data_IF_283921755776
#
_entry.id   IF_283921755776
#
_cell.length_a   1.000
_cell.length_b   1.000
_cell.length_c   1.000
_cell.angle_alpha   90.00
_cell.angle_beta   90.00
_cell.angle_gamma   90.00
#
_symmetry.space_group_name_H-M   'P 1'
#
loop_
_entity.id
_entity.type
_entity.pdbx_description
1 polymer ?
#
# COMPACT_ATOMS: atom_id res chain seq x y z
N UNK A 1 -52.52 13.89 -21.85
CA UNK A 1 -51.06 13.89 -20.70
C UNK A 1 -50.17 12.57 -20.82
N UNK A 2 -49.09 12.96 -20.93
CA UNK A 2 -48.04 11.99 -20.90
C UNK A 2 -47.25 12.11 -19.46
N UNK A 3 -47.52 10.86 -18.87
CA UNK A 3 -46.68 10.45 -17.58
C UNK A 3 -45.36 10.51 -18.09
N UNK A 4 -44.02 11.17 -17.54
CA UNK A 4 -43.01 10.84 -17.36
C UNK A 4 -42.82 10.14 -16.27
N UNK A 5 -41.98 8.73 -16.28
CA UNK A 5 -41.87 8.12 -15.15
C UNK A 5 -40.28 8.66 -15.31
N UNK A 6 -39.96 9.76 -14.37
CA UNK A 6 -38.18 9.92 -13.37
C UNK A 6 -37.71 8.33 -13.00
N UNK A 7 -37.04 7.99 -14.05
CA UNK A 7 -36.23 6.44 -13.50
C UNK A 7 -35.37 7.23 -12.10
N UNK A 8 -35.62 6.80 -10.88
CA UNK A 8 -34.15 7.02 -10.15
C UNK A 8 -33.20 5.90 -10.17
N UNK A 9 -32.09 6.22 -10.88
CA UNK A 9 -31.08 5.59 -11.01
C UNK A 9 -30.09 5.40 -8.96
N UNK A 10 -30.12 4.13 -8.43
CA UNK A 10 -29.44 4.51 -7.24
C UNK A 10 -28.09 4.32 -7.52
N UNK A 11 -27.54 5.60 -6.78
CA UNK A 11 -26.08 5.72 -7.12
C UNK A 11 -25.19 4.49 -6.03
N UNK A 12 -24.65 3.56 -6.80
CA UNK A 12 -23.64 3.10 -5.53
C UNK A 12 -22.71 3.69 -5.10
N UNK A 13 -23.36 3.93 -4.43
CA UNK A 13 -21.77 4.60 -3.14
C UNK A 13 -21.16 3.16 -2.98
N UNK A 14 -20.10 2.93 -3.91
CA UNK A 14 -18.58 2.10 -3.57
C UNK A 14 -18.54 2.60 -1.96
N UNK A 15 -18.88 1.72 -1.11
CA UNK A 15 -17.98 1.85 0.22
C UNK A 15 -17.00 1.58 0.42
N UNK A 16 -16.00 2.81 0.19
CA UNK A 16 -14.53 1.91 0.64
C UNK A 16 -14.64 1.68 2.10
N UNK A 17 -14.39 0.33 2.55
CA UNK A 17 -13.58 0.09 3.39
C UNK A 17 -12.39 0.78 3.79
N UNK A 18 -12.97 2.09 4.28
CA UNK A 18 -11.81 3.03 4.77
C UNK A 18 -10.90 2.40 6.27
N UNK A 19 -9.96 2.09 5.88
CA UNK A 19 -9.22 1.23 6.74
C UNK A 19 -8.20 2.32 7.04
N UNK A 20 -7.94 2.71 8.00
CA UNK A 20 -7.07 3.39 8.68
C UNK A 20 -5.85 3.95 7.99
N UNK A 21 -5.50 3.35 7.19
CA UNK A 21 -3.91 3.31 6.19
C UNK A 21 -5.27 3.07 5.17
N UNK A 22 -4.72 3.98 3.80
CA UNK A 22 -4.97 4.09 2.51
C UNK A 22 -3.84 4.04 1.97
N UNK A 23 -4.06 3.56 0.42
CA UNK A 23 -2.44 3.36 -0.10
C UNK A 23 -3.56 4.10 -1.74
N UNK A 24 -2.58 5.07 -2.11
CA UNK A 24 -3.16 5.76 -3.42
C UNK A 24 -2.88 5.19 -5.04
N UNK A 25 -2.94 4.93 -5.94
CA UNK A 25 -2.89 4.70 -6.99
C UNK A 25 -1.13 4.48 -7.32
N UNK A 26 -0.44 3.21 -7.48
CA UNK A 26 0.98 3.31 -7.48
C UNK A 26 1.18 4.11 -8.73
N UNK A 27 2.65 4.64 -8.78
CA UNK A 27 3.13 5.04 -10.11
C UNK A 27 3.12 4.17 -11.22
N UNK A 28 2.61 4.01 -12.26
CA UNK A 28 3.22 3.51 -13.34
C UNK A 28 4.54 3.05 -13.75
N UNK A 29 5.20 1.65 -14.06
CA UNK A 29 6.43 1.50 -14.71
C UNK A 29 6.12 1.44 -16.02
N UNK A 30 7.32 2.21 -16.98
CA UNK A 30 7.69 1.74 -17.98
C UNK A 30 9.14 1.18 -18.24
N UNK A 31 9.38 0.45 -18.85
CA UNK A 31 11.21 0.16 -19.31
C UNK A 31 11.76 -1.23 -19.99
N UNK A 32 12.47 -1.07 -20.75
CA UNK A 32 12.60 -2.49 -21.63
C UNK A 32 13.61 -3.75 -20.51
N UNK A 33 13.37 -4.88 -21.34
CA UNK A 33 14.52 -5.84 -20.56
C UNK A 33 15.40 -5.54 -20.17
N UNK A 34 15.46 -6.33 -18.83
CA UNK A 34 16.90 -6.02 -18.03
C UNK A 34 17.23 -4.66 -17.60
N UNK A 35 16.31 -3.62 -17.71
CA UNK A 35 16.05 -2.47 -17.02
C UNK A 35 16.07 -2.58 -15.48
N UNK A 36 16.44 -1.60 -14.58
CA UNK A 36 16.17 -1.34 -13.39
C UNK A 36 14.79 -0.11 -13.28
N UNK A 37 13.70 -0.57 -12.92
CA UNK A 37 12.36 0.39 -12.68
C UNK A 37 11.92 0.08 -11.60
N UNK A 38 11.11 1.05 -10.89
CA UNK A 38 10.46 1.51 -9.82
C UNK A 38 9.04 2.12 -9.71
N UNK A 39 8.19 2.08 -8.64
CA UNK A 39 7.13 2.47 -8.14
C UNK A 39 6.78 3.15 -7.34
N UNK A 40 6.41 3.97 -6.88
CA UNK A 40 6.02 4.74 -5.80
C UNK A 40 4.60 4.67 -5.53
N UNK A 41 4.21 4.57 -4.06
CA UNK A 41 2.87 4.15 -3.84
C UNK A 41 2.86 4.94 -2.38
N UNK A 42 2.11 6.09 -2.33
CA UNK A 42 1.46 6.77 -1.27
C UNK A 42 0.62 6.50 -0.88
N UNK A 43 1.46 6.52 0.62
CA UNK A 43 -0.07 6.15 1.64
C UNK A 43 -0.43 6.92 2.61
N UNK A 44 -1.45 6.76 2.83
CA UNK A 44 -1.96 8.03 4.14
C UNK A 44 -2.68 7.11 5.45
N UNK A 45 -2.01 7.81 6.85
CA UNK A 45 -2.63 7.44 7.74
C UNK A 45 -3.51 8.17 8.51
N UNK A 46 -4.85 7.61 8.43
CA UNK A 46 -5.58 8.39 9.33
C UNK A 46 -5.33 9.67 10.56
N UNK A 47 -5.79 10.64 10.72
CA UNK A 47 -5.22 11.80 11.88
C UNK A 47 -5.84 10.86 12.93
N UNK A 48 -5.21 11.02 14.27
CA UNK A 48 -5.52 10.29 15.54
C UNK A 48 -5.10 8.65 15.33
N UNK A 49 -4.74 8.13 14.74
CA UNK A 49 -3.68 7.19 14.17
C UNK A 49 -2.22 7.27 13.58
N UNK A 50 -1.35 5.38 13.88
CA UNK A 50 0.03 5.67 13.28
C UNK A 50 -0.14 4.08 12.98
N UNK A 51 0.52 3.72 12.02
CA UNK A 51 0.80 2.00 11.96
C UNK A 51 2.33 1.83 12.40
N UNK A 52 2.53 0.70 12.47
CA UNK A 52 3.95 -0.10 13.06
C UNK A 52 4.83 0.27 11.55
N UNK A 53 5.87 0.65 11.91
CA UNK A 53 6.57 0.65 10.67
C UNK A 53 7.24 -0.82 10.39
N UNK A 54 8.28 -1.27 8.95
CA UNK A 54 8.49 -2.56 9.04
C UNK A 54 9.67 -2.61 9.56
N UNK A 55 10.18 -2.03 10.96
CA UNK A 55 11.11 -2.68 11.62
C UNK A 55 10.31 -2.21 13.18
N UNK A 56 8.75 -2.66 13.59
CA UNK A 56 8.58 -2.42 14.97
C UNK A 56 9.38 -2.94 15.82
N UNK A 57 9.45 -2.36 17.07
CA UNK A 57 10.14 -1.74 18.16
C UNK A 57 10.02 -3.43 19.02
N UNK A 58 8.21 -4.04 19.02
CA UNK A 58 8.67 -5.07 19.78
C UNK A 58 7.87 -6.78 18.83
N UNK A 59 7.97 -7.68 19.18
CA UNK A 59 7.79 -8.74 18.47
C UNK A 59 6.43 -9.20 18.22
N UNK A 60 5.36 -8.57 19.52
CA UNK A 60 4.17 -9.13 19.19
C UNK A 60 3.52 -7.82 18.24
N UNK A 61 4.08 -7.23 17.62
CA UNK A 61 3.48 -5.79 16.98
C UNK A 61 4.27 -6.32 15.64
N UNK A 62 2.83 -5.79 14.56
CA UNK A 62 2.72 -6.75 12.90
C UNK A 62 3.14 -5.42 12.24
N UNK A 63 4.45 -5.88 11.86
CA UNK A 63 5.00 -4.89 10.37
C UNK A 63 4.13 -4.86 9.72
N UNK A 64 4.38 -2.89 8.94
CA UNK A 64 4.06 -2.73 7.49
C UNK A 64 5.12 -3.56 7.08
N UNK A 65 4.40 -4.30 5.73
CA UNK A 65 5.03 -5.25 4.73
C UNK A 65 4.22 -5.54 3.36
N UNK A 66 5.11 -5.02 2.41
CA UNK A 66 4.63 -5.51 1.22
C UNK A 66 4.95 -6.49 0.19
N UNK A 67 3.99 -7.16 0.23
CA UNK A 67 3.98 -8.78 -0.01
C UNK A 67 3.67 -8.96 -1.59
N UNK A 68 4.85 -9.40 -2.47
CA UNK A 68 4.27 -9.74 -4.55
C UNK A 68 3.37 -11.23 -4.24
N UNK A 69 2.18 -10.88 -4.93
CA UNK A 69 1.48 -11.87 -5.13
C UNK A 69 1.09 -12.69 -6.46
N UNK A 70 1.94 -11.85 -7.73
CA UNK A 70 1.89 -12.12 -9.26
C UNK A 70 3.07 -11.06 -9.69
N UNK A 71 3.59 -10.69 -10.30
CA UNK A 71 3.99 -9.94 -10.75
C UNK A 71 4.47 -9.53 -12.73
N UNK A 72 4.22 -11.06 -12.83
CA UNK A 72 4.52 -10.93 -14.50
C UNK A 72 6.14 -10.85 -15.10
N UNK A 73 6.26 -9.85 -15.66
CA UNK A 73 7.49 -9.76 -16.04
C UNK A 73 8.49 -8.66 -15.52
N UNK A 74 8.07 -8.45 -14.19
CA UNK A 74 9.05 -7.74 -13.44
C UNK A 74 9.42 -9.23 -11.94
N UNK A 75 10.70 -8.96 -11.95
CA UNK A 75 11.68 -9.71 -10.96
C UNK A 75 11.50 -8.53 -9.53
N UNK A 76 11.05 -9.02 -8.57
CA UNK A 76 10.68 -7.97 -7.61
C UNK A 76 12.13 -7.77 -6.91
N UNK A 77 12.41 -6.17 -6.71
CA UNK A 77 13.55 -6.28 -5.83
C UNK A 77 13.01 -5.52 -4.22
N UNK A 78 13.70 -5.19 -3.40
CA UNK A 78 13.89 -4.24 -1.91
C UNK A 78 12.71 -3.94 -2.30
N UNK A 79 11.96 -3.35 -1.20
CA UNK A 79 11.36 -2.91 -0.96
C UNK A 79 11.34 -1.69 0.15
N UNK A 80 11.76 0.12 -0.84
CA UNK A 80 12.56 0.95 0.54
C UNK A 80 11.11 1.14 1.10
N UNK A 81 11.08 1.25 2.53
CA UNK A 81 10.16 1.75 3.86
C UNK A 81 10.67 3.27 4.08
N UNK A 82 10.05 3.91 4.26
CA UNK A 82 10.23 5.25 5.06
C UNK A 82 11.27 5.10 6.37
N UNK A 83 11.63 5.97 6.48
CA UNK A 83 12.08 6.26 7.89
C UNK A 83 11.11 6.26 8.93
N UNK A 84 11.22 5.50 9.58
CA UNK A 84 9.94 5.49 10.87
C UNK A 84 10.06 7.04 11.94
N UNK A 85 9.37 7.04 12.69
CA UNK A 85 9.54 7.83 13.51
C UNK A 85 9.20 7.15 14.77
N UNK A 86 10.20 7.49 16.16
CA UNK A 86 9.99 6.67 17.41
C UNK A 86 9.03 7.91 18.58
N UNK A 87 8.07 6.90 18.79
CA UNK A 87 6.54 7.63 19.52
C UNK A 87 6.40 6.88 21.11
N UNK A 88 6.35 7.62 21.89
CA UNK A 88 5.81 6.87 23.52
C UNK A 88 4.47 6.63 23.40
N UNK A 89 3.53 5.80 23.47
CA UNK A 89 2.32 5.72 24.16
C UNK A 89 1.80 4.96 24.93
N UNK A 90 0.83 5.65 26.14
CA UNK A 90 0.72 5.35 27.30
C UNK A 90 0.44 3.47 26.99
N UNK A 91 0.00 2.87 25.93
CA UNK A 91 -0.29 1.22 26.33
C UNK A 91 1.14 0.27 26.18
N UNK A 92 2.28 1.39 26.00
CA UNK A 92 3.49 0.64 25.76
C UNK A 92 4.48 1.14 26.51
N UNK A 93 5.51 0.06 27.24
CA UNK A 93 6.58 0.71 28.16
C UNK A 93 7.58 1.09 27.57
N UNK A 94 7.70 0.78 26.26
CA UNK A 94 8.85 1.40 25.27
C UNK A 94 8.54 2.16 24.31
N UNK A 95 9.62 3.28 23.63
CA UNK A 95 9.05 3.64 22.49
C UNK A 95 8.86 3.00 21.32
N UNK A 96 7.61 3.34 20.48
CA UNK A 96 7.75 2.39 19.66
C UNK A 96 8.28 3.34 17.90
N UNK A 97 8.63 1.87 17.51
CA UNK A 97 8.86 2.55 15.40
C UNK A 97 7.62 2.31 14.75
N UNK A 98 6.89 3.49 14.30
CA UNK A 98 5.97 4.08 13.58
C UNK A 98 5.87 5.27 12.53
N UNK A 99 4.84 5.26 11.90
CA UNK A 99 4.59 5.92 10.37
C UNK A 99 3.48 6.81 11.02
N UNK A 100 3.19 8.11 10.74
CA UNK A 100 1.94 8.70 10.53
C UNK A 100 1.81 9.48 9.21
N UNK A 101 0.99 9.89 9.35
CA UNK A 101 0.63 10.94 8.32
C UNK A 101 0.71 10.52 7.07
N UNK A 102 1.05 10.71 5.80
CA UNK A 102 1.79 10.45 4.24
C UNK A 102 2.98 10.29 4.15
N UNK A 103 2.93 9.17 3.81
CA UNK A 103 4.40 8.65 3.08
C UNK A 103 4.33 7.62 2.01
N UNK A 104 5.46 7.59 1.27
CA UNK A 104 5.80 6.74 0.10
C UNK A 104 6.37 5.43 0.12
N UNK A 105 6.09 4.60 -0.05
CA UNK A 105 6.81 3.32 -0.38
C UNK A 105 7.48 3.12 -1.96
N UNK A 106 8.75 2.88 -1.97
CA UNK A 106 9.22 2.17 -3.37
C UNK A 106 9.02 1.29 -3.64
N UNK A 107 8.32 0.67 -4.77
CA UNK A 107 8.85 -0.62 -4.96
C UNK A 107 9.57 -1.01 -6.04
N UNK A 108 11.06 -1.41 -6.03
CA UNK A 108 11.88 -1.56 -6.84
C UNK A 108 11.59 -3.30 -7.65
N UNK A 109 12.40 -3.28 -8.87
CA UNK A 109 11.84 -4.35 -9.88
C UNK A 109 13.09 -4.23 -10.83
N UNK A 110 13.60 -5.43 -11.78
CA UNK A 110 13.99 -5.53 -12.71
C UNK A 110 13.06 -5.63 -13.96
N UNK A 111 12.72 -5.39 -15.30
CA UNK A 111 12.41 -6.03 -16.12
C UNK A 111 13.27 -7.40 -16.50
N UNK A 112 12.70 -8.41 -16.13
CA UNK A 112 12.63 -10.19 -17.00
C UNK A 112 13.73 -9.65 -18.47
N UNK A 113 14.91 -10.51 -18.70
CA UNK A 113 15.41 -10.73 -19.69
C UNK A 113 14.82 -10.94 -20.93
N UNK A 114 13.78 -12.34 -20.55
CA UNK A 114 12.58 -12.43 -21.65
C UNK A 114 11.24 -11.80 -21.48
N UNK A 115 11.32 -11.01 -21.08
CA UNK A 115 10.15 -10.52 -20.69
C UNK A 115 8.97 -9.75 -22.38
N UNK A 116 8.12 -10.26 -22.57
CA UNK A 116 7.11 -9.71 -23.70
C UNK A 116 7.05 -8.66 -23.47
N UNK A 117 6.79 -7.62 -24.89
CA UNK A 117 7.01 -6.10 -24.79
C UNK A 117 5.06 -6.18 -24.79
N UNK A 118 4.39 -5.08 -24.09
CA UNK A 118 3.46 -4.83 -24.03
C UNK A 118 2.97 -4.68 -22.40
N UNK A 119 1.80 -4.61 -21.89
CA UNK A 119 1.17 -4.06 -21.08
C UNK A 119 1.14 -5.12 -20.01
N UNK A 120 1.16 -5.27 -18.33
CA UNK A 120 0.79 -5.96 -17.94
C UNK A 120 1.04 -5.03 -16.28
N UNK A 121 0.50 -5.92 -14.87
CA UNK A 121 0.03 -5.79 -13.57
C UNK A 121 0.76 -6.28 -12.96
N UNK A 122 1.32 -5.97 -11.81
CA UNK A 122 1.91 -6.62 -10.57
C UNK A 122 1.00 -6.35 -9.91
N UNK A 123 0.37 -7.72 -8.92
CA UNK A 123 0.22 -7.19 -8.36
C UNK A 123 0.48 -7.73 -6.57
N UNK A 124 -0.21 -7.00 -5.34
CA UNK A 124 0.63 -7.66 -4.09
C UNK A 124 -0.31 -7.01 -3.13
N UNK A 125 0.36 -7.53 -1.93
CA UNK A 125 -0.43 -6.99 -0.42
C UNK A 125 0.16 -6.33 0.48
N UNK A 126 -0.30 -5.09 1.18
CA UNK A 126 0.38 -4.03 1.66
C UNK A 126 -0.45 -4.77 2.95
N UNK A 127 0.45 -5.59 3.99
CA UNK A 127 -0.33 -5.86 5.41
C UNK A 127 0.11 -4.53 6.47
N UNK A 128 -0.86 -4.14 7.51
CA UNK A 128 -0.62 -3.17 8.25
C UNK A 128 -1.25 -3.14 9.62
N UNK A 129 -0.79 -3.02 10.50
CA UNK A 129 -1.70 -2.49 12.32
C UNK A 129 -1.38 -1.54 12.16
N UNK A 130 -2.72 -0.95 12.45
CA UNK A 130 -2.91 0.86 12.97
C UNK A 130 -3.27 0.48 14.67
N UNK A 131 -2.49 1.26 15.30
CA UNK A 131 -3.15 1.97 16.62
C UNK A 131 -3.56 3.31 16.91
N UNK A 132 -4.23 3.53 17.94
CA UNK A 132 -4.26 4.63 18.53
C UNK A 132 -3.34 4.93 19.52
N UNK A 133 -3.77 5.81 20.55
CA UNK A 133 -2.74 6.44 21.08
C UNK A 133 -3.20 5.61 22.62
N UNK A 134 -3.76 4.93 22.66
CA UNK A 134 -4.94 3.21 23.94
C UNK A 134 -4.66 2.01 23.57
N UNK A 135 -4.66 1.91 21.99
CA UNK A 135 -4.76 0.21 21.46
C UNK A 135 -4.51 0.14 20.08
N UNK A 136 -4.28 -1.04 19.84
CA UNK A 136 -3.81 -1.63 18.32
C UNK A 136 -4.90 -2.69 18.21
N UNK A 137 -5.69 -2.41 16.70
CA UNK A 137 -5.99 -2.91 16.45
C UNK A 137 -5.56 -4.51 15.48
N UNK A 138 -6.54 -5.13 14.84
CA UNK A 138 -6.18 -6.23 13.92
C UNK A 138 -5.71 -5.63 12.73
N UNK A 139 -4.51 -6.89 12.68
CA UNK A 139 -4.04 -6.03 11.22
C UNK A 139 -4.95 -6.48 9.95
N UNK A 140 -4.78 -5.38 9.27
CA UNK A 140 -5.49 -5.15 7.57
C UNK A 140 -4.59 -5.59 6.51
N UNK A 141 -5.03 -5.79 5.43
CA UNK A 141 -4.20 -5.96 4.09
C UNK A 141 -5.23 -4.94 2.71
N UNK A 142 -4.26 -3.96 2.32
CA UNK A 142 -4.73 -3.77 1.15
C UNK A 142 -3.93 -4.40 0.02
N UNK A 143 -4.82 -4.34 -1.08
CA UNK A 143 -4.40 -4.64 -2.24
C UNK A 143 -3.65 -3.64 -3.06
N UNK A 144 -2.36 -4.00 -3.96
CA UNK A 144 -1.75 -3.06 -4.47
C UNK A 144 -1.81 -3.65 -5.84
N UNK A 145 -1.88 -3.10 -6.65
CA UNK A 145 -1.94 -3.13 -8.20
C UNK A 145 -1.41 -1.88 -9.34
N UNK A 146 0.05 -2.59 -9.59
CA UNK A 146 0.82 -1.55 -10.43
C UNK A 146 1.22 -1.97 -11.46
N UNK A 147 0.50 -1.08 -12.54
CA UNK A 147 0.29 -1.05 -13.82
C UNK A 147 1.77 -0.80 -14.64
N UNK A 148 2.27 -1.82 -15.62
CA UNK A 148 3.43 -1.69 -16.17
C UNK A 148 3.62 -1.87 -18.14
N UNK A 149 4.49 -1.67 -18.39
CA UNK A 149 4.24 -1.77 -19.91
C UNK A 149 6.14 -1.89 -19.96
N UNK A 150 6.30 -3.34 -20.95
CA UNK A 150 7.58 -3.39 -21.74
C UNK A 150 8.08 -2.98 -22.75
N UNK A 151 9.07 -1.64 -22.77
CA UNK A 151 9.19 -1.60 -24.21
C UNK A 151 9.58 -2.27 -25.00
#
# INVERSE_FOLDING_TARGET
MALAALLWLPSLMAQSNAGYLTAGEPQRVAGKRNAAVQSKITCSVQAGYHVNSNTPAEDYLIPLKLTWTVTGALEPGPVIYPTPRTEKYEFSDKPLSVLTGRFDLTANFKVAANAPAGPGIATGKLRYQACNDRACYPPKTIDIAIPYRIE
#
